data_IF_621631321360
#
_entry.id   IF_621631321360
#
_cell.length_a   1.000
_cell.length_b   1.000
_cell.length_c   1.000
_cell.angle_alpha   90.00
_cell.angle_beta   90.00
_cell.angle_gamma   90.00
#
_symmetry.space_group_name_H-M   'P 1'
#
loop_
_entity.id
_entity.type
_entity.pdbx_description
1 polymer ?
#
# COMPACT_ATOMS: atom_id res chain seq x y z
N UNK A 1 -10.51 12.72 -7.74
CA UNK A 1 -10.45 14.28 -6.97
C UNK A 1 -9.65 14.83 -5.72
N UNK A 2 -8.99 13.46 -5.20
CA UNK A 2 -7.68 13.34 -4.24
C UNK A 2 -6.92 13.88 -4.73
N UNK A 3 -6.37 13.61 -5.94
CA UNK A 3 -4.50 13.94 -6.15
C UNK A 3 -4.78 15.62 -6.65
N UNK A 4 -3.30 16.06 -5.86
CA UNK A 4 -3.07 17.93 -5.79
C UNK A 4 -2.14 17.85 -7.09
N UNK A 5 -2.38 18.20 -7.84
CA UNK A 5 -1.41 18.16 -9.22
C UNK A 5 -0.19 19.17 -8.72
N UNK A 6 -0.39 20.28 -8.07
CA UNK A 6 0.26 21.86 -7.97
C UNK A 6 0.91 21.46 -6.57
N UNK A 7 1.24 20.05 -5.96
CA UNK A 7 2.31 19.72 -4.82
C UNK A 7 3.42 19.86 -5.24
N UNK A 8 4.04 20.93 -4.26
CA UNK A 8 5.58 21.32 -4.11
C UNK A 8 5.99 20.83 -2.48
N UNK A 9 6.98 20.77 -2.68
CA UNK A 9 8.33 20.79 -1.34
C UNK A 9 7.88 21.75 -0.35
N UNK A 10 8.27 22.89 -0.76
CA UNK A 10 7.79 24.14 0.19
C UNK A 10 6.45 24.19 0.67
N UNK A 11 5.29 23.79 0.34
CA UNK A 11 3.94 23.54 0.88
C UNK A 11 3.78 22.76 1.40
N UNK A 12 4.17 21.28 1.57
CA UNK A 12 4.24 20.10 2.22
C UNK A 12 5.12 20.69 3.60
N UNK A 13 6.41 21.51 3.52
CA UNK A 13 6.47 21.92 5.02
C UNK A 13 6.21 22.81 5.55
N UNK A 14 5.07 23.56 5.19
CA UNK A 14 4.16 24.37 5.52
C UNK A 14 3.41 24.13 6.47
N UNK A 15 2.76 23.15 6.51
CA UNK A 15 1.74 22.01 7.25
C UNK A 15 1.96 21.64 8.57
N UNK A 16 1.29 22.10 9.15
CA UNK A 16 0.66 21.77 10.38
C UNK A 16 0.99 20.32 11.18
N UNK A 17 1.36 19.85 12.51
CA UNK A 17 1.30 18.61 12.68
C UNK A 17 0.33 18.01 13.81
N UNK A 18 -1.03 17.58 13.46
CA UNK A 18 -2.21 17.96 14.42
C UNK A 18 -2.17 16.60 15.14
N UNK A 19 -1.54 15.88 15.29
CA UNK A 19 -1.56 14.64 16.14
C UNK A 19 -0.85 14.59 17.33
N UNK A 20 0.79 15.65 16.71
CA UNK A 20 1.27 15.64 18.32
C UNK A 20 2.26 16.99 17.91
N UNK A 21 2.47 18.01 19.38
CA UNK A 21 2.97 18.75 19.16
C UNK A 21 4.94 18.59 18.81
N UNK A 22 5.63 19.02 18.01
CA UNK A 22 6.69 18.79 17.08
C UNK A 22 6.58 17.08 16.38
N UNK A 23 5.85 16.82 15.59
CA UNK A 23 5.71 15.97 15.37
C UNK A 23 6.14 15.84 13.70
N UNK A 24 5.76 14.91 13.37
CA UNK A 24 6.15 14.78 11.68
C UNK A 24 5.50 14.39 10.39
N UNK A 25 3.75 14.07 10.72
CA UNK A 25 2.93 14.13 10.22
C UNK A 25 2.06 14.84 10.11
N UNK A 26 1.56 15.25 8.80
CA UNK A 26 0.71 16.19 8.26
C UNK A 26 -0.14 15.87 7.42
N UNK A 27 -0.96 16.94 7.10
CA UNK A 27 -2.26 16.30 5.87
C UNK A 27 -1.95 16.40 4.44
N UNK A 28 -0.16 16.37 4.08
CA UNK A 28 0.33 16.21 3.06
C UNK A 28 1.00 14.92 2.70
N UNK A 29 1.54 14.22 4.16
CA UNK A 29 1.78 13.21 4.62
C UNK A 29 1.14 11.82 4.96
N UNK A 30 -0.34 12.03 5.13
CA UNK A 30 -1.23 11.31 5.47
C UNK A 30 -2.37 10.93 4.14
N UNK A 31 -2.33 9.87 3.95
CA UNK A 31 -3.56 9.58 3.00
C UNK A 31 -5.37 10.40 3.83
N UNK A 32 -5.69 10.97 2.79
CA UNK A 32 -7.05 11.54 3.34
C UNK A 32 -8.43 10.27 4.00
N UNK A 33 -9.32 10.88 3.98
CA UNK A 33 -10.49 9.93 4.42
C UNK A 33 -11.30 10.20 3.07
N UNK A 34 -11.41 8.89 2.66
CA UNK A 34 -12.30 8.86 1.12
C UNK A 34 -13.49 8.07 0.83
N UNK A 35 -14.19 8.03 0.30
CA UNK A 35 -15.25 7.21 -0.20
C UNK A 35 -15.05 6.53 -1.16
N UNK A 36 -15.21 5.06 -1.54
CA UNK A 36 -15.07 4.36 -2.57
C UNK A 36 -15.36 2.94 -2.79
N UNK A 37 -15.26 2.26 -3.77
CA UNK A 37 -15.93 0.71 -3.92
C UNK A 37 -15.22 0.07 -5.06
N UNK A 38 -14.67 -1.17 -4.69
CA UNK A 38 -13.98 -1.84 -5.68
C UNK A 38 -14.53 -3.70 -5.68
N UNK A 39 -14.72 -3.64 -6.92
CA UNK A 39 -15.15 -5.52 -7.16
C UNK A 39 -14.62 -6.12 -7.95
N UNK A 40 -14.18 -7.08 -7.50
CA UNK A 40 -13.04 -8.61 -8.43
C UNK A 40 -14.11 -9.37 -8.39
N UNK A 41 -13.96 -10.23 -9.03
CA UNK A 41 -14.37 -11.62 -9.94
C UNK A 41 -13.56 -12.77 -9.78
N UNK A 42 -14.05 -13.34 -8.25
CA UNK A 42 -12.77 -14.75 -8.64
C UNK A 42 -13.56 -16.05 -8.95
N UNK A 43 -12.63 -16.40 -9.90
CA UNK A 43 -13.25 -17.85 -10.02
C UNK A 43 -12.27 -18.99 -10.02
N UNK A 44 -12.43 -20.19 -9.93
CA UNK A 44 -11.16 -21.43 -10.05
C UNK A 44 -11.05 -21.22 -12.28
N UNK A 45 -9.97 -22.24 -12.20
CA UNK A 45 -9.69 -22.11 -13.68
C UNK A 45 -10.91 -22.98 -14.60
N UNK A 46 -11.45 -23.97 -13.07
CA UNK A 46 -12.95 -24.75 -14.55
C UNK A 46 -14.02 -24.16 -14.38
N UNK A 47 -14.32 -22.99 -13.51
CA UNK A 47 -15.10 -21.81 -13.14
C UNK A 47 -15.26 -20.86 -14.79
N UNK A 48 -13.82 -20.48 -14.77
CA UNK A 48 -13.36 -19.60 -15.67
C UNK A 48 -13.79 -19.99 -16.89
N UNK A 49 -13.08 -21.08 -17.13
CA UNK A 49 -13.23 -21.87 -18.67
C UNK A 49 -14.70 -22.20 -18.97
N UNK A 50 -15.60 -22.46 -17.77
CA UNK A 50 -16.96 -22.53 -18.36
C UNK A 50 -17.71 -21.53 -18.31
N UNK A 51 -17.73 -20.28 -18.07
CA UNK A 51 -18.23 -19.37 -18.42
C UNK A 51 -17.28 -18.64 -19.41
N UNK A 52 -16.25 -19.09 -20.23
CA UNK A 52 -15.53 -18.30 -20.62
C UNK A 52 -14.79 -17.06 -20.46
N UNK A 53 -14.25 -16.93 -19.72
CA UNK A 53 -13.96 -15.62 -18.54
C UNK A 53 -12.40 -15.66 -19.21
N UNK A 54 -11.84 -14.40 -19.28
CA UNK A 54 -10.43 -14.28 -19.96
C UNK A 54 -9.77 -13.51 -18.15
N UNK A 55 -8.80 -14.80 -17.25
CA UNK A 55 -8.07 -13.97 -16.39
C UNK A 55 -7.25 -13.46 -16.56
N UNK A 56 -7.58 -12.04 -15.69
CA UNK A 56 -6.65 -10.97 -15.45
C UNK A 56 -5.16 -11.35 -14.60
N UNK A 57 -5.22 -12.36 -13.96
CA UNK A 57 -3.54 -12.35 -12.62
C UNK A 57 -4.40 -13.96 -12.10
N UNK A 58 -3.67 -14.41 -10.93
CA UNK A 58 -3.97 -15.47 -9.91
C UNK A 58 -3.37 -14.98 -9.22
N UNK A 59 -3.98 -15.28 -8.04
CA UNK A 59 -4.25 -15.68 -6.42
C UNK A 59 -2.73 -16.58 -5.92
N UNK A 60 -1.42 -16.42 -5.68
CA UNK A 60 -0.33 -16.93 -5.73
C UNK A 60 -0.66 -17.48 -4.24
N UNK A 61 -0.24 -16.55 -3.13
CA UNK A 61 -0.75 -16.86 -2.00
C UNK A 61 -0.98 -15.64 -1.16
N UNK A 62 -1.70 -15.91 0.20
CA UNK A 62 -1.73 -14.85 0.71
C UNK A 62 -1.71 -15.00 2.05
N UNK A 63 -1.26 -13.89 2.56
CA UNK A 63 -0.47 -13.94 4.51
C UNK A 63 -1.30 -12.83 4.84
N UNK A 64 -1.36 -13.19 6.22
CA UNK A 64 -1.85 -11.93 7.27
C UNK A 64 -0.66 -12.26 8.78
N UNK A 65 -0.25 -11.24 9.42
CA UNK A 65 0.19 -11.18 10.70
C UNK A 65 -0.27 -10.17 11.14
N UNK A 66 -0.19 -10.26 12.56
CA UNK A 66 -0.33 -9.54 13.74
C UNK A 66 1.18 -9.27 14.19
N UNK A 67 0.92 -7.74 14.61
CA UNK A 67 1.94 -6.85 15.34
C UNK A 67 1.54 -5.77 16.49
N UNK A 68 2.41 -5.18 17.55
CA UNK A 68 1.52 -4.31 18.47
C UNK A 68 1.04 -3.33 17.98
N UNK A 69 -0.40 -3.09 18.51
CA UNK A 69 -1.46 -1.84 17.95
C UNK A 69 -0.31 -0.33 17.94
N UNK A 70 0.41 -0.08 18.90
CA UNK A 70 1.73 0.96 19.33
C UNK A 70 1.76 0.86 17.75
N UNK A 71 2.49 0.22 16.59
CA UNK A 71 3.07 -0.21 15.58
C UNK A 71 2.49 -0.67 14.59
N UNK A 72 1.04 -0.68 14.70
CA UNK A 72 0.51 -1.09 13.12
C UNK A 72 0.95 -0.49 11.91
N UNK A 73 1.65 0.18 12.03
CA UNK A 73 1.91 0.55 10.21
C UNK A 73 3.24 -0.61 10.12
N UNK A 74 4.17 -1.32 10.74
CA UNK A 74 5.05 -2.20 10.44
C UNK A 74 3.89 -3.25 9.83
N UNK A 75 2.89 -3.97 9.74
CA UNK A 75 2.13 -4.77 9.97
C UNK A 75 2.30 -5.35 8.84
N UNK A 76 3.09 -5.32 7.20
CA UNK A 76 2.94 -5.33 6.70
C UNK A 76 4.53 -5.97 6.12
N UNK A 77 5.18 -5.62 7.25
CA UNK A 77 6.91 -5.93 6.62
C UNK A 77 6.83 -7.92 7.68
N UNK A 78 5.94 -8.54 8.43
CA UNK A 78 6.07 -9.39 8.39
C UNK A 78 5.07 -10.45 7.68
N UNK A 79 3.97 -9.84 7.72
CA UNK A 79 3.10 -10.12 6.02
C UNK A 79 3.55 -10.72 5.10
N UNK A 80 4.19 -9.47 4.58
CA UNK A 80 5.26 -9.85 3.50
C UNK A 80 5.94 -11.22 3.47
N UNK A 81 6.72 -11.32 4.66
CA UNK A 81 8.05 -12.27 4.41
C UNK A 81 7.26 -13.69 4.49
N UNK A 82 6.15 -13.74 5.08
CA UNK A 82 4.95 -15.04 5.26
C UNK A 82 4.94 -15.12 3.84
N UNK A 83 4.33 -14.27 2.99
CA UNK A 83 3.49 -14.67 1.85
C UNK A 83 4.73 -15.27 0.75
N UNK A 84 5.97 -14.54 1.13
CA UNK A 84 6.71 -14.62 -0.16
C UNK A 84 7.59 -16.24 0.15
N UNK A 85 7.46 -16.18 1.38
CA UNK A 85 7.95 -17.74 2.02
C UNK A 85 6.87 -18.68 1.49
N UNK A 86 5.80 -18.48 1.84
CA UNK A 86 4.29 -19.30 1.01
C UNK A 86 4.65 -19.73 -0.06
N UNK A 87 4.41 -18.39 -1.12
CA UNK A 87 4.67 -18.32 -2.24
C UNK A 87 5.95 -18.93 -3.39
N UNK A 88 7.36 -19.17 -2.24
CA UNK A 88 8.33 -19.60 -2.74
C UNK A 88 9.43 -18.62 -3.82
N UNK A 89 8.87 -17.12 -3.25
CA UNK A 89 9.21 -15.69 -4.16
C UNK A 89 9.99 -15.12 -3.14
N UNK A 90 10.88 -14.18 -3.59
CA UNK A 90 11.62 -13.01 -3.00
C UNK A 90 11.09 -11.71 -3.85
N UNK A 91 11.59 -10.92 -3.21
CA UNK A 91 11.24 -9.11 -3.40
C UNK A 91 11.60 -8.74 -4.75
N UNK A 92 13.03 -9.38 -4.67
CA UNK A 92 13.24 -8.86 -5.87
C UNK A 92 12.97 -9.83 -7.43
N UNK A 93 11.75 -11.00 -7.04
CA UNK A 93 10.90 -10.88 -8.10
C UNK A 93 9.52 -10.43 -8.53
N UNK A 94 9.23 -9.77 -7.75
CA UNK A 94 8.04 -8.28 -8.02
C UNK A 94 8.69 -7.13 -8.57
N UNK A 95 7.39 -7.82 -10.15
CA UNK A 95 7.63 -6.66 -10.95
C UNK A 95 7.10 -5.07 -10.53
N UNK A 96 6.30 -4.92 -9.84
CA UNK A 96 5.15 -4.16 -9.17
C UNK A 96 4.89 -4.36 -8.10
N UNK A 97 5.44 -3.24 -6.79
CA UNK A 97 4.61 -3.49 -5.71
C UNK A 97 3.37 -2.70 -4.96
N UNK A 98 2.67 -2.82 -4.90
CA UNK A 98 1.60 -2.23 -4.26
C UNK A 98 1.44 -2.38 -2.76
N UNK A 99 2.22 -1.37 -1.86
CA UNK A 99 1.98 -1.22 -0.40
C UNK A 99 1.16 0.57 0.04
N UNK A 100 0.45 0.16 0.38
CA UNK A 100 -0.54 1.05 1.11
C UNK A 100 -0.25 2.06 2.25
N UNK A 101 -0.47 3.98 1.50
CA UNK A 101 0.37 4.97 1.81
C UNK A 101 -0.54 5.57 3.10
N UNK A 102 -1.37 4.73 4.10
CA UNK A 102 -1.51 5.09 5.18
C UNK A 102 -1.25 6.75 5.58
N UNK A 103 0.38 6.93 5.83
CA UNK A 103 1.01 7.37 6.33
C UNK A 103 2.65 7.41 5.83
N UNK A 104 3.05 8.09 5.14
CA UNK A 104 4.46 8.51 4.58
C UNK A 104 5.43 7.63 5.58
N UNK A 105 5.21 7.94 7.14
CA UNK A 105 6.50 7.33 7.76
C UNK A 105 6.18 6.09 7.81
N UNK A 106 4.95 5.56 8.31
CA UNK A 106 5.25 3.75 8.10
C UNK A 106 5.46 3.09 6.61
N UNK A 107 4.67 4.09 5.31
CA UNK A 107 5.42 3.16 4.45
C UNK A 107 6.94 2.98 4.13
N UNK A 108 8.10 4.13 4.73
CA UNK A 108 9.08 4.25 4.71
C UNK A 108 9.83 2.97 5.36
N UNK A 109 9.13 3.28 6.79
CA UNK A 109 9.68 1.91 7.68
C UNK A 109 9.26 0.58 7.28
N UNK A 110 8.27 0.36 6.64
CA UNK A 110 8.29 -0.97 5.71
C UNK A 110 9.12 -1.12 4.63
N UNK A 111 9.05 -0.17 3.74
CA UNK A 111 10.21 -0.52 2.74
C UNK A 111 11.75 -0.49 3.66
N UNK A 112 12.39 0.26 4.19
CA UNK A 112 13.51 -0.36 5.04
C UNK A 112 13.44 -1.13 5.21
N UNK A 113 12.80 -1.17 6.52
CA UNK A 113 12.54 -3.47 6.98
C UNK A 113 12.31 -4.70 5.95
N UNK A 114 12.13 -4.28 4.86
CA UNK A 114 11.80 -5.26 3.74
C UNK A 114 13.61 -4.89 2.63
N UNK A 115 14.01 -3.85 3.39
CA UNK A 115 15.57 -3.71 2.24
C UNK A 115 15.08 -2.76 1.39
N UNK A 116 14.12 -2.14 0.92
CA UNK A 116 13.50 -1.82 -0.40
C UNK A 116 14.08 -0.25 -0.47
N UNK A 117 14.74 0.70 -1.46
CA UNK A 117 14.90 1.95 -1.55
C UNK A 117 13.77 2.64 -1.60
N UNK A 118 14.43 3.87 -1.08
CA UNK A 118 12.44 5.02 -0.38
C UNK A 118 12.16 5.10 -1.83
N UNK A 119 12.56 5.24 -2.69
CA UNK A 119 12.45 5.92 -4.04
C UNK A 119 12.27 4.25 -5.26
N UNK A 120 12.23 3.06 -4.78
CA UNK A 120 12.38 1.88 -5.98
C UNK A 120 11.29 2.33 -6.63
N UNK A 121 11.22 2.16 -8.24
CA UNK A 121 10.55 2.69 -9.00
C UNK A 121 9.67 1.15 -9.14
N UNK A 122 9.48 0.31 -8.56
CA UNK A 122 8.73 -0.90 -8.32
C UNK A 122 7.52 -0.51 -7.59
N UNK A 123 7.72 0.41 -6.47
CA UNK A 123 6.80 0.98 -5.54
C UNK A 123 5.70 1.76 -6.07
N UNK A 124 4.68 1.57 -6.07
CA UNK A 124 3.31 2.47 -5.90
C UNK A 124 3.48 3.21 -7.38
N UNK A 125 3.51 2.90 -8.71
CA UNK A 125 4.02 3.31 -9.76
C UNK A 125 2.98 4.57 -10.48
N UNK A 126 1.76 4.28 -9.98
CA UNK A 126 0.62 4.95 -10.63
C UNK A 126 0.41 6.02 -9.25
N UNK A 127 0.65 6.11 -7.91
CA UNK A 127 0.88 7.18 -6.94
C UNK A 127 0.30 6.21 -6.29
N UNK A 128 0.46 6.05 -4.37
CA UNK A 128 -0.43 5.95 -3.55
C UNK A 128 -1.26 6.40 -2.96
N UNK A 129 -1.98 6.05 -1.81
CA UNK A 129 -3.00 6.41 -1.07
C UNK A 129 -2.67 7.80 -0.24
N UNK A 130 -1.82 8.24 -0.09
CA UNK A 130 -1.60 9.98 -0.33
C UNK A 130 -2.26 10.76 -1.19
N UNK A 131 -1.91 10.06 -2.60
CA UNK A 131 -2.13 10.95 -3.35
C UNK A 131 -3.83 10.93 -4.17
N UNK A 132 -4.22 9.20 -4.10
CA UNK A 132 -4.90 8.87 -4.34
C UNK A 132 -6.71 8.38 -3.34
N UNK A 133 -5.94 8.78 -2.46
CA UNK A 133 -6.85 8.80 -0.98
C UNK A 133 -7.20 7.34 -0.64
N UNK A 134 -7.71 6.92 0.86
CA UNK A 134 -7.86 6.06 1.44
C UNK A 134 -8.94 5.45 1.96
N UNK A 135 -10.29 4.78 1.25
CA UNK A 135 -11.44 4.57 1.56
C UNK A 135 -11.30 3.25 2.60
N UNK A 136 -11.18 3.39 3.96
CA UNK A 136 -10.77 2.45 4.76
C UNK A 136 -11.20 0.57 4.09
N UNK A 137 -12.53 0.35 3.91
CA UNK A 137 -12.89 -0.77 3.94
C UNK A 137 -12.64 -1.40 2.51
N UNK A 138 -12.56 -0.62 1.19
CA UNK A 138 -12.36 -0.67 -0.04
C UNK A 138 -10.47 -0.86 -0.09
N UNK A 139 -9.73 -0.05 0.83
CA UNK A 139 -8.36 -0.43 -0.04
C UNK A 139 -7.51 -1.67 0.70
#
# INVERSE_FOLDING_TARGET
>A
EHPRGDTTLQMLQRLGTPFREGGSVTAGNASGVNDGACALLLASPAQAARFGLKARGRVVAMATAGVEPRIMGIGPVPATRKVLELANLNLADMDVIELNEAFAAQGLAVLRELGLADDDPRVNPNGGAIALGHPLGMS
#
